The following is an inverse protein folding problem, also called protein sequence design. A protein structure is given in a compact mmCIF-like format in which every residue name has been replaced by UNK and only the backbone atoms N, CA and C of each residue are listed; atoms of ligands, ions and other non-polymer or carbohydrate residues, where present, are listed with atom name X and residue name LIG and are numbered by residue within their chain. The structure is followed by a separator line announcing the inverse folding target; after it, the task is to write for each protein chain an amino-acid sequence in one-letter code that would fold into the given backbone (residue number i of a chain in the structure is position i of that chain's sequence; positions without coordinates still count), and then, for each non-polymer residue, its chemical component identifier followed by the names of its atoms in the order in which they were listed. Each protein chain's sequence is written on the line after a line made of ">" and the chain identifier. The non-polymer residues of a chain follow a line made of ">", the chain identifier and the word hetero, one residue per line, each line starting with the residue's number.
data_IF_775049245513
#
_entry.id   IF_775049245513
#
_cell.length_a   1.000
_cell.length_b   1.000
_cell.length_c   1.000
_cell.angle_alpha   90.00
_cell.angle_beta   90.00
_cell.angle_gamma   90.00
#
_symmetry.space_group_name_H-M   'P 1'
#
loop_
_entity.id
_entity.type
_entity.pdbx_description
1 polymer ?
#
# COMPACT_ATOMS: atom_id res chain seq x y z
N UNK A 1 20.25 -4.34 29.70
CA UNK A 1 19.14 -4.05 29.09
C UNK A 1 19.35 -4.04 28.50
N UNK A 2 18.29 -4.21 26.92
CA UNK A 2 18.70 -4.13 25.72
C UNK A 2 17.76 -2.60 25.28
N UNK A 3 18.39 -2.08 24.02
CA UNK A 3 17.65 -1.06 23.68
C UNK A 3 16.02 -0.97 23.15
N UNK A 4 15.35 -2.51 23.07
CA UNK A 4 14.30 -2.70 22.98
C UNK A 4 13.60 -2.79 24.78
N UNK A 5 14.33 -3.11 25.04
CA UNK A 5 13.59 -3.31 26.84
C UNK A 5 13.27 -1.68 27.66
N UNK A 6 14.30 -0.95 26.78
CA UNK A 6 14.17 0.55 27.64
C UNK A 6 13.37 1.27 26.57
N UNK A 7 12.61 0.74 25.31
CA UNK A 7 11.60 1.61 24.54
C UNK A 7 10.25 1.10 25.08
N UNK A 8 10.04 0.08 25.95
CA UNK A 8 9.21 -0.93 26.31
C UNK A 8 8.91 -0.37 27.72
N UNK A 9 9.93 -0.57 28.27
CA UNK A 9 9.76 0.81 29.95
C UNK A 9 9.69 2.53 29.75
N UNK A 10 10.11 2.74 28.63
CA UNK A 10 9.74 4.11 28.21
C UNK A 10 7.87 4.42 27.98
N UNK A 11 7.11 3.39 27.37
CA UNK A 11 5.92 3.19 26.81
C UNK A 11 5.23 3.08 27.80
N UNK A 12 5.64 2.08 28.80
CA UNK A 12 4.89 1.97 29.88
C UNK A 12 5.00 3.14 30.98
N UNK A 13 5.84 4.08 31.13
CA UNK A 13 6.32 5.09 32.20
C UNK A 13 5.05 6.35 31.23
N UNK A 14 5.34 6.34 29.93
CA UNK A 14 4.36 7.43 29.14
C UNK A 14 2.90 6.85 29.68
N UNK A 15 2.48 5.27 29.41
CA UNK A 15 1.07 5.41 29.49
C UNK A 15 0.94 5.31 31.33
N UNK A 16 1.82 4.81 32.12
CA UNK A 16 1.52 4.90 33.48
C UNK A 16 -0.15 5.86 33.97
N UNK A 17 -0.84 4.71 34.57
CA UNK A 17 -1.90 5.36 35.13
C UNK A 17 -2.24 6.96 36.07
N UNK A 18 -0.75 6.55 36.72
CA UNK A 18 -1.24 8.07 38.18
C UNK A 18 -0.20 9.26 37.28
N UNK A 19 1.18 8.85 36.75
CA UNK A 19 2.56 9.72 36.44
C UNK A 19 2.96 9.47 35.24
N UNK A 20 1.86 8.88 34.12
CA UNK A 20 2.19 9.29 32.40
C UNK A 20 1.61 10.34 31.88
N UNK A 21 1.84 10.45 30.81
CA UNK A 21 1.91 11.47 29.89
C UNK A 21 -0.22 11.71 29.96
N UNK A 22 -0.19 12.99 29.85
CA UNK A 22 -2.02 12.90 29.29
C UNK A 22 -2.52 12.45 28.33
N UNK A 23 -1.64 13.09 27.50
CA UNK A 23 -1.79 12.27 25.95
C UNK A 23 -1.58 11.00 25.53
N UNK A 24 -0.63 10.31 25.96
CA UNK A 24 -0.36 8.86 26.13
C UNK A 24 -0.97 8.42 26.38
N UNK A 25 -1.77 8.21 27.68
CA UNK A 25 -3.09 7.97 28.77
C UNK A 25 -4.18 8.09 27.50
N UNK A 26 -4.42 8.97 27.38
CA UNK A 26 -6.18 8.92 26.15
C UNK A 26 -5.97 8.15 25.15
N UNK A 27 -4.77 7.89 24.28
CA UNK A 27 -5.07 7.05 23.33
C UNK A 27 -5.65 5.81 23.90
N UNK A 28 -6.33 5.79 22.65
CA UNK A 28 -6.86 4.10 21.92
C UNK A 28 -6.21 3.47 20.79
N UNK A 29 -6.81 2.16 20.37
CA UNK A 29 -6.49 1.65 18.96
C UNK A 29 -6.69 2.50 18.05
N UNK A 30 -7.78 2.91 18.19
CA UNK A 30 -8.86 3.46 16.93
C UNK A 30 -7.24 4.95 17.05
N UNK A 31 -7.38 5.49 17.68
CA UNK A 31 -6.51 7.59 17.73
C UNK A 31 -5.23 6.89 17.21
N UNK A 32 -4.95 5.78 17.07
CA UNK A 32 -3.39 5.54 16.92
C UNK A 32 -3.20 4.70 15.46
N UNK A 33 -4.22 4.29 15.06
CA UNK A 33 -4.36 3.66 13.64
C UNK A 33 -3.86 4.77 12.52
N UNK A 34 -4.84 5.57 12.35
CA UNK A 34 -4.45 6.48 10.99
C UNK A 34 -2.51 7.21 11.67
N UNK A 35 -1.96 6.91 12.77
CA UNK A 35 -0.55 7.80 12.79
C UNK A 35 0.11 6.70 12.22
N UNK A 36 -0.43 5.30 12.55
CA UNK A 36 0.33 4.06 11.90
C UNK A 36 -0.18 4.09 10.29
N UNK A 37 -0.57 4.83 9.75
CA UNK A 37 -0.63 5.15 8.27
C UNK A 37 0.57 5.77 7.91
N UNK A 38 0.47 6.65 8.47
CA UNK A 38 1.14 8.27 7.98
C UNK A 38 2.67 7.96 8.54
N UNK A 39 2.82 7.09 9.48
CA UNK A 39 4.30 6.43 9.88
C UNK A 39 4.76 5.37 8.29
N UNK A 40 3.30 4.43 7.91
CA UNK A 40 4.00 3.67 6.91
C UNK A 40 4.75 4.26 5.83
N UNK A 41 3.93 5.47 5.36
CA UNK A 41 4.20 6.18 4.20
C UNK A 41 5.37 7.00 3.99
N UNK A 42 5.65 8.09 5.69
CA UNK A 42 6.95 8.56 5.79
C UNK A 42 8.03 7.38 5.29
N UNK A 43 8.09 6.12 6.35
CA UNK A 43 8.89 4.93 5.59
C UNK A 43 9.05 4.35 4.11
N UNK A 44 7.80 4.70 3.44
CA UNK A 44 8.05 4.36 2.21
C UNK A 44 8.79 5.82 1.28
N UNK A 45 8.94 7.16 2.04
CA UNK A 45 9.34 8.23 1.14
C UNK A 45 10.66 7.88 1.55
N UNK A 46 11.22 7.65 2.87
CA UNK A 46 12.75 7.72 2.85
C UNK A 46 13.37 6.62 1.92
N UNK A 47 12.60 5.41 2.13
CA UNK A 47 13.04 4.14 1.11
C UNK A 47 13.27 4.78 -0.37
N UNK A 48 11.79 6.02 -0.34
CA UNK A 48 12.25 6.17 -2.07
C UNK A 48 13.10 7.40 -2.41
N UNK A 49 13.63 7.93 -1.58
CA UNK A 49 14.69 9.09 -1.63
C UNK A 49 16.02 8.31 -1.28
N UNK A 50 15.94 7.00 -0.64
CA UNK A 50 17.28 6.74 -0.28
C UNK A 50 18.35 7.19 0.79
N UNK A 51 17.45 7.50 1.53
CA UNK A 51 17.64 8.52 2.90
C UNK A 51 17.88 7.79 4.19
N UNK A 52 18.80 7.05 3.81
CA UNK A 52 19.23 5.80 5.41
C UNK A 52 19.26 6.71 6.84
N UNK A 53 19.56 7.76 7.06
CA UNK A 53 19.48 8.55 8.09
C UNK A 53 17.82 8.65 8.88
N UNK A 54 17.08 9.38 7.67
CA UNK A 54 15.61 9.21 7.60
C UNK A 54 14.98 8.17 7.99
N UNK A 55 15.54 7.18 7.40
CA UNK A 55 14.83 5.66 7.47
C UNK A 55 15.06 5.29 8.56
N UNK A 56 16.01 5.17 9.55
CA UNK A 56 16.12 4.91 10.56
C UNK A 56 15.17 5.63 11.71
N UNK A 57 15.27 6.63 11.27
CA UNK A 57 14.46 7.37 12.47
C UNK A 57 12.52 6.93 12.02
N UNK A 58 12.29 6.66 11.06
CA UNK A 58 10.91 6.75 10.96
C UNK A 58 10.27 4.99 10.75
N UNK A 59 11.64 4.22 10.57
CA UNK A 59 11.51 2.87 11.12
C UNK A 59 11.29 2.61 12.88
N UNK A 60 11.96 3.54 13.75
CA UNK A 60 11.65 3.79 14.68
C UNK A 60 10.63 4.31 15.19
N UNK A 61 9.44 5.19 14.41
CA UNK A 61 8.30 5.92 15.13
C UNK A 61 7.41 4.22 14.59
N UNK A 62 7.81 3.81 13.19
CA UNK A 62 7.01 2.91 13.19
C UNK A 62 6.80 1.27 14.40
N UNK A 63 8.60 1.35 14.66
CA UNK A 63 8.13 0.06 15.70
C UNK A 63 7.41 0.25 17.09
N UNK A 64 7.81 2.18 17.15
CA UNK A 64 7.40 2.79 18.38
C UNK A 64 5.60 2.71 18.78
N UNK A 65 5.17 2.99 17.47
CA UNK A 65 3.98 2.51 17.04
C UNK A 65 3.13 1.40 17.47
N UNK A 66 3.53 -0.20 17.48
CA UNK A 66 3.52 -1.55 17.48
C UNK A 66 4.00 -1.92 18.86
N UNK A 67 4.77 -0.82 19.79
CA UNK A 67 5.66 -1.02 21.31
C UNK A 67 4.28 -0.42 21.90
N UNK A 68 3.21 0.48 21.58
CA UNK A 68 2.07 1.51 21.72
C UNK A 68 0.72 0.07 21.40
N UNK A 69 0.78 -0.25 20.53
CA UNK A 69 -0.32 -1.35 20.33
C UNK A 69 -0.03 -2.31 21.48
N UNK A 70 0.89 -2.67 21.77
CA UNK A 70 1.25 -4.11 22.74
C UNK A 70 1.28 -3.59 24.08
N UNK A 71 1.05 -2.20 24.75
CA UNK A 71 1.03 -1.96 25.51
C UNK A 71 -0.57 -1.26 26.56
N UNK A 72 -0.76 -0.76 25.27
CA UNK A 72 -2.66 -0.69 25.20
C UNK A 72 -3.26 -2.32 25.59
N UNK A 73 -3.01 -2.91 24.37
CA UNK A 73 -3.29 -4.61 24.59
C UNK A 73 -2.74 -5.23 26.25
N UNK A 74 -2.05 -5.11 26.43
CA UNK A 74 -1.47 -5.53 27.47
C UNK A 74 -2.16 -4.68 29.02
N UNK A 75 -2.67 -3.65 28.70
CA UNK A 75 -3.30 -2.71 29.87
C UNK A 75 -4.74 -3.71 29.60
N UNK A 76 -5.22 -4.58 28.86
CA UNK A 76 -6.65 -4.85 28.33
C UNK A 76 -6.27 -6.57 28.86
N UNK A 77 -5.33 -6.97 29.58
CA UNK A 77 -4.89 -8.15 29.44
C UNK A 77 -5.24 -8.86 28.45
N UNK A 78 -4.91 -8.62 27.23
CA UNK A 78 -5.09 -9.38 26.19
C UNK A 78 -3.96 -10.11 24.79
N UNK A 79 -2.86 -9.41 25.27
CA UNK A 79 -1.51 -9.73 24.81
C UNK A 79 -0.55 -9.10 24.56
N UNK A 80 0.76 -9.21 25.05
CA UNK A 80 2.27 -7.69 25.72
C UNK A 80 2.88 -8.24 24.04
N UNK A 81 4.17 -7.50 23.79
CA UNK A 81 4.99 -7.65 23.02
C UNK A 81 5.85 -8.44 22.52
N UNK A 82 6.15 -9.36 23.77
CA UNK A 82 6.44 -11.04 23.53
C UNK A 82 5.47 -11.78 22.83
N UNK A 83 4.25 -11.45 22.97
CA UNK A 83 3.19 -12.60 22.50
C UNK A 83 3.33 -11.93 21.22
N UNK A 84 3.72 -11.02 20.63
CA UNK A 84 3.25 -10.39 19.27
C UNK A 84 4.52 -11.30 18.57
N UNK A 85 5.65 -11.11 19.39
CA UNK A 85 7.45 -11.27 18.62
C UNK A 85 6.96 -13.30 18.47
N UNK A 86 6.61 -14.03 19.01
CA UNK A 86 6.34 -15.15 19.34
C UNK A 86 5.31 -15.59 18.21
N UNK A 87 4.38 -15.01 18.03
CA UNK A 87 3.13 -14.92 17.38
C UNK A 87 3.78 -14.80 15.65
N UNK A 88 4.49 -13.88 15.23
CA UNK A 88 5.25 -13.97 14.38
C UNK A 88 6.67 -14.80 13.89
N UNK A 89 7.36 -15.15 14.73
CA UNK A 89 8.16 -16.22 14.89
C UNK A 89 8.06 -17.30 14.23
N UNK A 90 6.99 -17.91 15.38
CA UNK A 90 6.06 -19.46 14.75
C UNK A 90 5.73 -19.55 13.92
N UNK A 91 4.69 -18.81 13.08
CA UNK A 91 4.69 -18.30 11.78
C UNK A 91 5.44 -18.37 11.11
N UNK A 92 7.01 -17.57 10.79
CA UNK A 92 7.85 -17.40 10.18
C UNK A 92 8.28 -18.57 9.80
N UNK A 93 8.92 -19.70 11.21
CA UNK A 93 9.10 -20.56 11.20
C UNK A 93 8.23 -21.80 10.00
N UNK A 94 7.32 -21.60 11.09
CA UNK A 94 5.97 -22.86 10.05
C UNK A 94 5.68 -22.03 8.30
N UNK A 95 5.96 -21.14 7.90
CA UNK A 95 5.60 -20.81 6.80
C UNK A 95 7.36 -21.28 5.78
N UNK A 96 8.26 -21.12 6.42
CA UNK A 96 9.89 -22.01 6.09
C UNK A 96 10.47 -22.71 6.14
N UNK A 97 9.55 -24.13 5.71
CA UNK A 97 9.97 -25.56 6.43
C UNK A 97 11.85 -25.91 5.50
N UNK A 98 11.73 -24.85 4.74
CA UNK A 98 13.12 -25.45 3.88
C UNK A 98 14.20 -24.53 4.66
N UNK A 99 14.01 -23.53 5.65
CA UNK A 99 15.08 -23.16 6.38
C UNK A 99 15.14 -24.12 7.80
N UNK A 100 13.56 -24.20 8.65
CA UNK A 100 13.54 -24.95 9.83
C UNK A 100 13.24 -25.94 10.15
N UNK A 101 13.08 -26.64 9.26
CA UNK A 101 12.77 -27.96 8.93
C UNK A 101 12.99 -29.04 7.75
N UNK A 102 12.55 -29.89 7.22
CA UNK A 102 13.41 -30.97 6.90
C UNK A 102 13.02 -30.69 4.79
N UNK A 103 11.85 -29.48 4.83
CA UNK A 103 11.63 -29.19 3.51
C UNK A 103 13.23 -28.96 2.64
N UNK A 104 13.04 -29.21 0.87
CA UNK A 104 13.89 -28.35 0.39
C UNK A 104 13.54 -27.40 -0.66
N UNK A 105 13.48 -26.94 -1.07
CA UNK A 105 13.31 -25.31 -2.05
C UNK A 105 14.55 -25.01 -2.76
N UNK A 106 14.62 -25.53 -4.40
CA UNK A 106 15.45 -24.97 -5.37
C UNK A 106 15.46 -24.32 -5.98
N UNK A 107 14.40 -22.83 -5.70
CA UNK A 107 14.54 -22.03 -6.32
C UNK A 107 13.32 -20.82 -5.85
N UNK A 108 13.76 -19.22 -5.87
CA UNK A 108 12.39 -18.86 -5.34
C UNK A 108 11.02 -18.75 -5.74
N UNK A 109 10.80 -19.31 -6.86
CA UNK A 109 9.78 -19.57 -7.72
C UNK A 109 8.74 -21.07 -6.83
N UNK A 110 9.40 -22.14 -6.22
CA UNK A 110 9.12 -23.10 -5.34
C UNK A 110 8.50 -22.62 -3.68
N UNK A 111 9.84 -21.43 -3.47
CA UNK A 111 9.67 -20.97 -2.12
C UNK A 111 8.51 -19.98 -1.84
N UNK A 112 7.90 -19.47 -3.07
CA UNK A 112 6.70 -18.75 -3.11
C UNK A 112 5.56 -19.54 -3.60
N UNK A 113 5.44 -20.65 -4.46
CA UNK A 113 4.15 -21.51 -3.73
C UNK A 113 4.35 -22.11 -3.06
N UNK A 114 4.94 -22.50 -2.78
CA UNK A 114 5.04 -23.33 -1.18
C UNK A 114 4.55 -21.94 -0.03
N UNK A 115 4.94 -21.05 0.02
CA UNK A 115 4.27 -19.80 1.21
C UNK A 115 2.84 -20.09 0.48
N UNK A 116 2.47 -19.75 -0.51
CA UNK A 116 0.58 -19.38 -0.81
C UNK A 116 0.22 -20.53 -0.53
N UNK A 117 0.58 -21.78 -1.03
CA UNK A 117 -0.12 -22.85 -0.16
C UNK A 117 0.03 -22.75 1.15
N UNK A 118 0.67 -23.17 1.77
CA UNK A 118 1.10 -22.81 3.13
C UNK A 118 -0.19 -21.59 4.27
N UNK A 119 -0.35 -20.71 3.54
CA UNK A 119 -1.24 -19.34 3.51
C UNK A 119 -2.46 -19.88 3.60
N UNK A 120 -2.70 -20.77 2.23
CA UNK A 120 -4.15 -21.35 1.43
C UNK A 120 -4.47 -21.84 3.31
N UNK A 121 -3.67 -23.00 3.40
CA UNK A 121 -4.45 -24.11 4.51
C UNK A 121 -4.38 -23.47 5.73
N UNK A 122 -3.81 -22.40 6.46
CA UNK A 122 -3.97 -21.63 7.30
C UNK A 122 -5.31 -20.85 7.44
N UNK A 123 -5.88 -20.46 5.71
CA UNK A 123 -6.84 -19.48 5.81
C UNK A 123 -7.96 -20.93 6.67
N UNK A 124 -8.07 -21.83 5.53
CA UNK A 124 -9.19 -23.39 6.29
C UNK A 124 -9.63 -23.67 7.77
N UNK A 125 -8.18 -23.39 8.14
CA UNK A 125 -8.33 -23.98 9.41
C UNK A 125 -9.28 -22.69 10.04
N UNK A 126 -9.06 -21.49 9.97
CA UNK A 126 -10.25 -20.51 10.05
C UNK A 126 -11.66 -20.35 10.25
N UNK A 127 -11.92 -21.55 9.35
CA UNK A 127 -13.19 -21.15 8.88
C UNK A 127 -13.99 -20.46 7.86
N UNK A 128 -12.92 -20.03 7.45
CA UNK A 128 -13.15 -18.66 6.14
C UNK A 128 -13.62 -19.63 4.88
N UNK A 129 -15.09 -19.22 4.65
CA UNK A 129 -15.56 -20.28 3.35
C UNK A 129 -15.72 -19.55 2.74
N UNK A 130 -15.19 -17.96 2.05
CA UNK A 130 -14.86 -17.14 1.01
C UNK A 130 -13.64 -17.37 0.54
N UNK A 131 -12.81 -17.54 -0.82
CA UNK A 131 -12.08 -16.82 -1.12
C UNK A 131 -11.37 -15.35 -1.14
N UNK A 132 -12.77 -14.77 -0.88
CA UNK A 132 -12.24 -12.64 -0.89
C UNK A 132 -12.26 -12.75 0.85
N UNK A 133 -12.51 -14.01 1.88
CA UNK A 133 -12.38 -13.68 3.38
C UNK A 133 -10.62 -13.01 3.47
N UNK A 134 -10.75 -11.75 4.63
CA UNK A 134 -9.60 -11.64 5.17
C UNK A 134 -8.91 -10.69 4.07
N UNK A 135 -9.49 -9.87 3.36
CA UNK A 135 -9.22 -8.40 2.79
C UNK A 135 -9.51 -7.39 3.39
N UNK A 136 -8.84 -6.57 3.63
CA UNK A 136 -9.19 -5.66 4.49
C UNK A 136 -9.50 -4.27 4.13
N UNK A 137 -10.96 -4.05 4.82
CA UNK A 137 -11.13 -2.75 3.85
C UNK A 137 -11.08 -1.45 3.83
N UNK A 138 -10.03 -1.43 4.60
CA UNK A 138 -9.01 -0.11 4.72
C UNK A 138 -7.92 0.10 3.62
N UNK A 139 -7.57 -0.66 2.95
CA UNK A 139 -6.51 -1.37 2.12
C UNK A 139 -7.23 -0.25 0.88
N UNK A 140 -6.06 1.07 -0.04
CA UNK A 140 -6.75 1.68 -0.73
C UNK A 140 -6.71 0.93 -1.85
N UNK A 141 -7.61 1.61 -2.78
CA UNK A 141 -8.98 0.51 -3.66
C UNK A 141 -7.94 -0.41 -4.94
N UNK A 142 -6.10 0.32 -5.54
CA UNK A 142 -5.96 -0.17 -6.26
C UNK A 142 -4.87 -1.95 -5.76
N UNK A 143 -4.93 -1.33 -4.48
CA UNK A 143 -4.16 -2.81 -3.83
C UNK A 143 -5.52 -3.56 -2.93
N UNK A 144 -6.52 -3.42 -2.78
CA UNK A 144 -7.61 -3.69 -2.54
C UNK A 144 -8.22 -4.83 -3.31
N UNK A 145 -8.36 -3.92 -4.94
CA UNK A 145 -8.83 -4.65 -5.94
C UNK A 145 -7.77 -5.43 -6.24
N UNK A 146 -6.54 -5.51 -6.64
CA UNK A 146 -5.07 -6.47 -6.76
C UNK A 146 -5.09 -7.80 -5.98
N UNK A 147 -5.41 -7.51 -4.72
CA UNK A 147 -5.55 -8.68 -3.37
C UNK A 147 -6.82 -9.49 -4.07
N UNK A 148 -8.19 -9.06 -4.46
CA UNK A 148 -9.38 -9.67 -4.90
C UNK A 148 -8.80 -10.60 -5.91
N UNK A 149 -8.22 -10.06 -6.73
CA UNK A 149 -8.00 -10.50 -8.06
C UNK A 149 -7.26 -11.72 -7.87
N UNK A 150 -6.29 -11.46 -7.33
CA UNK A 150 -5.34 -12.60 -6.89
C UNK A 150 -5.76 -13.36 -6.05
N UNK A 151 -6.77 -13.52 -5.52
CA UNK A 151 -7.56 -14.66 -3.83
C UNK A 151 -8.50 -15.36 -5.59
N UNK A 152 -8.87 -14.53 -6.47
CA UNK A 152 -9.99 -15.17 -7.37
C UNK A 152 -8.99 -15.85 -8.29
N UNK A 153 -8.07 -15.55 -8.88
CA UNK A 153 -7.04 -16.44 -9.71
C UNK A 153 -6.35 -17.98 -8.97
N UNK A 154 -6.19 -17.42 -7.87
CA UNK A 154 -5.65 -18.86 -6.96
C UNK A 154 -6.90 -20.25 -6.75
N UNK A 155 -8.19 -19.75 -6.90
CA UNK A 155 -9.13 -20.45 -7.51
C UNK A 155 -9.45 -20.96 -8.47
N UNK A 156 -8.45 -20.49 -9.44
CA UNK A 156 -8.67 -20.85 -11.20
C UNK A 156 -9.54 -19.82 -11.87
N UNK A 157 -9.86 -18.94 -11.24
CA UNK A 157 -10.87 -18.13 -11.76
C UNK A 157 -10.15 -16.50 -11.67
N UNK A 158 -9.13 -16.80 -13.28
CA UNK A 158 -8.33 -16.26 -13.74
C UNK A 158 -8.06 -16.03 -15.51
N UNK A 159 -7.82 -15.31 -16.18
CA UNK A 159 -7.82 -15.20 -17.42
C UNK A 159 -6.27 -15.79 -17.66
N UNK A 160 -5.36 -16.69 -18.75
CA UNK A 160 -4.15 -17.39 -18.82
C UNK A 160 -3.93 -16.66 -20.13
N UNK A 161 -4.42 -15.18 -20.87
CA UNK A 161 -3.55 -14.74 -21.38
C UNK A 161 -3.39 -13.34 -21.84
N UNK A 162 -2.69 -12.36 -22.30
CA UNK A 162 -2.98 -11.24 -22.18
C UNK A 162 -3.81 -10.63 -22.54
N UNK A 163 -4.02 -11.12 -23.85
CA UNK A 163 -4.96 -10.24 -24.97
C UNK A 163 -6.33 -10.23 -24.47
N UNK A 164 -6.98 -11.34 -24.00
CA UNK A 164 -8.39 -10.84 -23.50
C UNK A 164 -8.33 -9.76 -22.19
N UNK A 165 -7.26 -9.88 -21.23
CA UNK A 165 -7.22 -8.52 -20.29
C UNK A 165 -7.07 -7.20 -20.64
N UNK A 166 -6.29 -7.07 -21.96
CA UNK A 166 -6.40 -6.15 -22.95
C UNK A 166 -7.21 -5.74 -23.34
N UNK A 167 -8.16 -6.80 -24.28
CA UNK A 167 -9.47 -6.39 -24.96
C UNK A 167 -10.88 -5.86 -23.69
N UNK A 168 -10.67 -6.52 -22.62
CA UNK A 168 -11.38 -5.71 -21.20
C UNK A 168 -11.32 -4.42 -20.70
N UNK A 169 -10.25 -3.77 -21.18
CA UNK A 169 -9.67 -2.64 -20.68
C UNK A 169 -10.20 -1.72 -21.50
N UNK A 170 -10.00 -2.00 -22.90
CA UNK A 170 -10.58 -1.62 -23.72
C UNK A 170 -12.57 -1.22 -24.29
N UNK A 171 -13.13 -2.42 -23.77
CA UNK A 171 -14.43 -2.87 -23.30
C UNK A 171 -14.96 -2.03 -22.44
N UNK A 172 -14.15 -1.99 -21.27
CA UNK A 172 -14.66 -0.76 -20.21
C UNK A 172 -14.81 0.74 -20.65
N UNK A 173 -13.34 0.89 -21.33
CA UNK A 173 -13.00 2.11 -21.97
C UNK A 173 -14.71 2.84 -22.42
N UNK A 174 -15.10 2.05 -23.86
CA UNK A 174 -16.27 1.78 -24.20
C UNK A 174 -17.62 2.41 -23.75
N UNK A 175 -17.63 0.91 -22.38
CA UNK A 175 -18.82 1.79 -21.64
C UNK A 175 -18.63 2.91 -20.85
N UNK A 176 -17.84 3.35 -20.46
CA UNK A 176 -17.84 4.73 -19.87
C UNK A 176 -17.78 5.65 -20.91
N UNK A 177 -17.56 5.64 -21.80
CA UNK A 177 -17.99 6.30 -22.82
C UNK A 177 -19.40 6.55 -23.19
N UNK A 178 -20.04 5.78 -23.26
CA UNK A 178 -21.25 5.04 -23.66
C UNK A 178 -22.03 5.98 -22.67
N UNK A 179 -21.77 5.91 -21.27
CA UNK A 179 -22.97 6.42 -19.98
C UNK A 179 -22.39 7.82 -20.35
N UNK A 180 -21.21 8.62 -20.85
CA UNK A 180 -20.95 9.74 -20.68
C UNK A 180 -21.07 10.44 -22.05
N UNK A 181 -21.75 9.78 -23.14
CA UNK A 181 -22.12 10.55 -24.44
C UNK A 181 -23.63 10.78 -24.35
N UNK A 182 -23.96 9.71 -23.57
CA UNK A 182 -25.96 9.90 -22.88
C UNK A 182 -26.52 11.36 -23.18
N UNK A 183 -27.76 11.51 -23.88
CA UNK A 183 -28.33 12.82 -23.97
C UNK A 183 -28.69 13.32 -22.12
N UNK A 184 -29.12 12.39 -21.52
CA UNK A 184 -29.05 12.86 -20.35
C UNK A 184 -27.95 11.73 -19.56
N UNK A 185 -27.06 12.14 -18.82
CA UNK A 185 -26.21 11.26 -18.22
C UNK A 185 -26.72 10.77 -16.98
N UNK A 186 -26.69 9.48 -16.61
CA UNK A 186 -26.92 8.89 -15.27
C UNK A 186 -25.39 9.15 -14.45
N UNK A 187 -25.64 9.73 -13.38
CA UNK A 187 -23.86 10.04 -12.89
C UNK A 187 -23.84 8.27 -11.87
N UNK A 188 -24.87 8.10 -11.74
CA UNK A 188 -24.18 6.14 -11.04
C UNK A 188 -24.12 5.13 -11.47
N UNK A 189 -24.66 5.31 -12.61
CA UNK A 189 -24.05 4.77 -13.65
C UNK A 189 -22.85 4.95 -14.35
N UNK A 190 -22.51 5.63 -14.65
CA UNK A 190 -20.93 6.48 -14.79
C UNK A 190 -19.74 6.10 -14.23
N UNK A 191 -20.24 6.48 -12.40
CA UNK A 191 -19.39 5.89 -10.97
C UNK A 191 -19.04 4.48 -11.37
N UNK A 192 -20.17 3.50 -11.53
CA UNK A 192 -20.09 2.23 -11.94
C UNK A 192 -18.74 1.90 -13.01
N UNK A 193 -19.29 2.26 -14.11
CA UNK A 193 -18.19 1.90 -15.31
C UNK A 193 -16.95 2.19 -14.87
N UNK A 194 -17.01 3.64 -14.76
CA UNK A 194 -15.45 3.83 -14.07
C UNK A 194 -15.33 3.40 -13.00
N UNK A 195 -15.55 2.71 -12.34
CA UNK A 195 -15.15 1.58 -11.17
C UNK A 195 -14.59 0.64 -11.93
N UNK A 196 -15.11 -0.08 -13.00
CA UNK A 196 -14.97 -1.15 -13.85
C UNK A 196 -13.37 -1.19 -14.76
N UNK A 197 -14.15 0.18 -15.21
CA UNK A 197 -12.84 0.31 -16.18
C UNK A 197 -11.41 0.19 -15.07
N UNK A 198 -11.22 1.30 -13.65
CA UNK A 198 -10.24 1.09 -12.38
C UNK A 198 -9.57 -0.41 -12.80
N UNK A 199 -11.05 -1.28 -12.24
CA UNK A 199 -10.70 -2.49 -11.79
C UNK A 199 -10.12 -3.57 -13.03
N UNK A 200 -10.49 -3.07 -14.21
CA UNK A 200 -9.53 -3.79 -15.20
C UNK A 200 -8.51 -3.42 -15.39
N UNK A 201 -8.23 -1.94 -15.30
CA UNK A 201 -6.46 -1.62 -15.59
C UNK A 201 -5.76 -2.06 -14.35
N UNK A 202 -6.08 -2.56 -13.15
CA UNK A 202 -5.32 -3.14 -12.00
C UNK A 202 -5.33 -4.39 -12.36
N UNK A 203 -6.24 -4.87 -13.25
CA UNK A 203 -6.30 -6.79 -14.04
C UNK A 203 -4.95 -6.69 -14.58
N UNK A 204 -4.82 -5.51 -15.67
CA UNK A 204 -3.63 -5.66 -16.96
C UNK A 204 -2.80 -5.38 -15.52
N UNK A 205 -2.27 -4.05 -15.02
CA UNK A 205 -1.11 -4.19 -13.94
C UNK A 205 -0.88 -5.44 -13.34
N UNK A 206 -2.11 -6.15 -12.80
CA UNK A 206 -1.41 -7.66 -12.23
C UNK A 206 -0.90 -8.57 -13.43
N UNK A 207 -1.60 -8.98 -14.66
CA UNK A 207 -1.23 -9.82 -15.44
C UNK A 207 0.34 -9.22 -16.41
N UNK A 208 0.80 -8.25 -16.31
CA UNK A 208 1.97 -7.54 -16.66
C UNK A 208 2.97 -7.77 -15.34
N UNK A 209 2.73 -8.36 -14.12
CA UNK A 209 3.70 -8.14 -13.19
C UNK A 209 3.89 -7.12 -12.63
N UNK A 210 2.96 -6.08 -12.59
CA UNK A 210 3.34 -4.49 -12.36
C UNK A 210 1.84 -4.37 -10.45
N UNK A 211 2.45 -3.92 -9.50
CA UNK A 211 1.51 -3.47 -8.44
C UNK A 211 1.17 -2.12 -8.98
N UNK A 212 -0.51 -1.79 -9.24
CA UNK A 212 -1.22 -0.63 -9.51
C UNK A 212 -0.92 0.25 -8.81
N UNK A 213 -0.75 0.13 -7.16
CA UNK A 213 -0.75 1.35 -6.09
C UNK A 213 0.37 2.04 -6.22
N UNK A 214 1.70 1.05 -6.52
CA UNK A 214 3.10 1.47 -6.63
C UNK A 214 3.32 2.34 -7.78
N UNK A 215 2.52 1.94 -8.91
CA UNK A 215 2.73 2.28 -10.28
C UNK A 215 2.49 3.57 -10.25
N UNK A 216 0.99 4.00 -9.91
CA UNK A 216 0.32 5.32 -9.40
C UNK A 216 1.63 5.88 -8.85
N UNK A 217 1.62 5.43 -7.42
CA UNK A 217 2.79 6.57 -7.02
C UNK A 217 3.83 7.19 -7.51
N UNK A 218 4.64 6.22 -8.00
CA UNK A 218 5.72 6.95 -8.86
C UNK A 218 5.29 7.85 -10.09
N UNK A 219 4.30 7.47 -10.66
CA UNK A 219 3.60 8.11 -11.79
C UNK A 219 3.36 9.60 -11.06
N UNK A 220 2.62 9.63 -9.79
CA UNK A 220 2.63 10.46 -9.20
C UNK A 220 3.68 11.69 -8.67
N UNK A 221 4.74 11.27 -8.08
CA UNK A 221 5.82 11.99 -7.68
C UNK A 221 6.34 12.03 -9.50
N UNK A 222 7.24 11.15 -10.37
CA UNK A 222 6.99 11.74 -11.85
C UNK A 222 6.17 13.39 -11.84
N UNK A 223 4.91 13.28 -12.12
CA UNK A 223 4.05 14.63 -12.32
C UNK A 223 4.43 15.47 -11.30
N UNK A 224 4.45 15.58 -10.48
CA UNK A 224 4.71 16.24 -9.19
C UNK A 224 5.87 17.19 -9.47
N UNK A 225 6.61 16.29 -9.37
CA UNK A 225 8.49 16.73 -9.90
C UNK A 225 8.59 17.47 -11.20
N UNK A 226 7.60 16.96 -12.48
CA UNK A 226 8.04 18.01 -13.25
C UNK A 226 7.18 19.38 -13.41
N UNK A 227 5.95 19.19 -12.58
CA UNK A 227 5.03 20.40 -12.44
C UNK A 227 5.78 21.70 -11.44
N UNK A 228 6.66 20.89 -10.12
CA UNK A 228 7.46 21.55 -9.60
C UNK A 228 7.87 22.22 -10.51
N UNK A 229 8.99 22.28 -11.12
CA UNK A 229 9.87 22.43 -12.18
C UNK A 229 9.21 23.37 -13.51
N UNK A 230 8.10 22.96 -14.04
CA UNK A 230 7.01 24.45 -14.72
C UNK A 230 7.24 25.36 -14.39
N UNK A 231 6.52 25.42 -12.66
CA UNK A 231 6.35 27.07 -11.80
C UNK A 231 8.02 27.06 -11.63
N UNK A 232 9.21 26.61 -11.10
CA UNK A 232 10.25 27.04 -11.50
C UNK A 232 10.82 27.81 -12.59
N UNK A 233 10.13 26.99 -13.97
CA UNK A 233 10.50 28.18 -14.83
C UNK A 233 9.78 29.47 -15.56
N UNK A 234 8.36 29.15 -15.08
CA UNK A 234 7.34 29.89 -15.39
C UNK A 234 7.63 31.46 -14.56
N UNK A 235 8.16 31.02 -12.70
CA UNK A 235 8.67 32.07 -11.90
C UNK A 235 9.97 32.47 -12.59
N UNK A 236 10.63 31.86 -12.86
CA UNK A 236 12.48 32.63 -13.32
C UNK A 236 12.22 33.62 -14.97
N UNK A 237 10.96 33.28 -15.57
CA UNK A 237 10.45 33.98 -16.79
C UNK A 237 9.98 35.47 -16.11
N UNK A 238 9.51 35.31 -14.72
CA UNK A 238 8.75 36.57 -14.31
C UNK A 238 7.37 36.49 -14.40
N UNK A 239 7.13 35.27 -14.55
CA UNK A 239 5.31 35.21 -14.83
C UNK A 239 4.99 34.48 -13.35
N UNK A 240 3.23 34.62 -13.17
CA UNK A 240 3.10 33.66 -12.59
C UNK A 240 1.62 32.84 -13.30
N UNK A 241 1.78 31.78 -12.38
CA UNK A 241 1.11 30.53 -12.91
C UNK A 241 -0.78 30.59 -12.93
N UNK A 242 -1.07 31.93 -12.11
CA UNK A 242 -2.57 32.32 -12.41
C UNK A 242 -2.79 33.17 -13.92
N UNK A 243 -1.85 33.15 -14.32
CA UNK A 243 -1.65 34.63 -15.50
C UNK A 243 -1.30 33.66 -16.76
N UNK A 244 -1.08 32.41 -16.84
CA UNK A 244 -0.65 31.67 -18.33
C UNK A 244 -1.63 30.97 -18.58
N UNK A 245 -1.41 30.82 -20.32
CA UNK A 245 -2.88 29.78 -20.70
C UNK A 245 -2.42 28.64 -20.39
N UNK A 246 -3.15 27.32 -21.21
CA UNK A 246 -2.84 26.18 -21.17
C UNK A 246 -1.41 25.84 -21.65
N UNK A 247 -1.44 26.72 -23.32
CA UNK A 247 -0.83 26.35 -24.11
C UNK A 247 0.82 26.52 -23.46
N UNK A 248 0.65 27.68 -23.37
CA UNK A 248 1.99 28.17 -22.37
C UNK A 248 2.63 27.36 -21.15
N UNK A 249 1.92 26.80 -20.36
CA UNK A 249 1.94 25.93 -19.25
C UNK A 249 2.33 24.36 -20.40
N UNK A 250 1.62 24.05 -21.23
CA UNK A 250 2.10 22.67 -21.78
C UNK A 250 2.94 22.93 -22.45
N UNK A 251 3.41 24.19 -23.13
CA UNK A 251 5.15 24.30 -23.89
C UNK A 251 6.16 23.86 -22.91
N UNK A 252 6.52 24.86 -21.73
CA UNK A 252 6.97 24.07 -20.70
C UNK A 252 7.20 23.26 -20.00
N UNK A 253 5.51 22.26 -19.94
CA UNK A 253 6.04 20.95 -19.52
C UNK A 253 6.31 20.20 -20.69
N UNK A 254 6.47 20.04 -21.87
CA UNK A 254 6.77 19.49 -22.89
C UNK A 254 8.83 19.98 -22.87
N UNK A 255 9.12 21.48 -22.59
CA UNK A 255 10.24 21.63 -22.24
C UNK A 255 10.75 20.47 -21.00
N UNK A 256 10.38 20.72 -20.15
CA UNK A 256 10.72 19.65 -18.73
C UNK A 256 11.11 18.32 -18.75
N UNK A 257 9.84 17.95 -19.77
CA UNK A 257 9.93 16.71 -20.25
C UNK A 257 10.90 15.89 -21.49
N UNK A 258 11.52 17.10 -22.46
CA UNK A 258 12.42 16.74 -22.79
C UNK A 258 13.99 16.51 -22.25
N UNK A 259 14.13 17.39 -21.25
CA UNK A 259 15.16 17.55 -20.29
C UNK A 259 15.77 16.82 -19.15
N UNK A 260 14.34 16.40 -19.01
CA UNK A 260 14.60 14.54 -17.81
C UNK A 260 14.48 13.42 -19.02
N UNK A 261 14.32 13.77 -20.38
CA UNK A 261 14.78 12.56 -20.61
C UNK A 261 16.07 12.36 -21.75
N UNK A 262 16.34 12.87 -21.15
CA UNK A 262 17.94 13.64 -21.75
C UNK A 262 19.37 12.73 -20.82
N UNK A 263 18.66 12.84 -19.59
CA UNK A 263 19.32 12.32 -18.25
C UNK A 263 19.35 10.68 -18.27
#
# INVERSE_FOLDING_TARGET
>A
MTQIDRLLGIMKRLRDPENGCPWDKEQTFATIAPYTLEETYEVLDAISREDFDDLRGELGDLLFQVVFYAQMAQEEGRFNFDDICAAISDKLERRHPHIFGDATAGNSAEVLARWEQIKSAERAERSQHSALDDIPLSLPALMRAHKIQKRCSAVGFDWTSLGPVLDKVHEEIDEVMHEAQQAVVDEAKLEEEMGDLLFATVNLSRHLGVKAETALQKANLKFERRFREVERIVASRGLEMSGIDLETMEEVWQEVKRQESDL
#
